data_IF_914097956753
#
_entry.id   IF_914097956753
#
_cell.length_a   1.000
_cell.length_b   1.000
_cell.length_c   1.000
_cell.angle_alpha   90.00
_cell.angle_beta   90.00
_cell.angle_gamma   90.00
#
_symmetry.space_group_name_H-M   'P 1'
#
loop_
_entity.id
_entity.type
_entity.pdbx_description
1 polymer ?
#
# COMPACT_ATOMS: atom_id res chain seq x y z
N UNK A 1 -4.20 -1.59 -21.95
CA UNK A 1 -5.13 -2.20 -21.55
C UNK A 1 -4.95 -3.07 -20.82
N UNK A 2 -6.29 -3.37 -19.91
CA UNK A 2 -6.05 -4.46 -18.31
C UNK A 2 -5.88 -5.65 -19.03
N UNK A 3 -6.45 -6.26 -20.46
CA UNK A 3 -5.66 -7.74 -21.20
C UNK A 3 -4.27 -7.29 -21.11
N UNK A 4 -3.68 -6.84 -21.12
CA UNK A 4 -2.04 -6.09 -21.50
C UNK A 4 -1.17 -6.24 -20.23
N UNK A 5 -1.76 -6.40 -18.95
CA UNK A 5 -1.40 -6.58 -17.71
C UNK A 5 -1.11 -8.09 -17.19
N UNK A 6 0.43 -8.40 -16.99
CA UNK A 6 0.49 -9.77 -16.35
C UNK A 6 0.56 -10.45 -14.64
N UNK A 7 0.76 -8.65 -14.20
CA UNK A 7 1.21 -8.69 -12.35
C UNK A 7 -0.02 -7.66 -11.98
N UNK A 8 -0.80 -8.09 -11.08
CA UNK A 8 -1.18 -6.96 -10.32
C UNK A 8 -0.99 -6.98 -8.99
N UNK A 9 -0.14 -6.09 -8.45
CA UNK A 9 0.30 -5.82 -6.67
C UNK A 9 -0.85 -4.97 -6.24
N UNK A 10 -1.59 -6.10 -5.38
CA UNK A 10 -2.83 -5.42 -4.56
C UNK A 10 -1.87 -4.91 -3.23
N UNK A 11 -1.86 -3.38 -3.05
CA UNK A 11 -1.36 -3.01 -1.66
C UNK A 11 -2.61 -3.46 -0.33
N UNK A 12 -3.63 -3.60 -0.58
CA UNK A 12 -4.33 -4.15 0.44
C UNK A 12 -5.50 -4.48 -0.05
N UNK A 13 -6.32 -5.52 0.73
CA UNK A 13 -7.80 -5.98 0.60
C UNK A 13 -9.24 -5.18 0.49
N UNK A 14 -8.68 -3.71 0.99
CA UNK A 14 -10.07 -2.75 1.02
C UNK A 14 -10.96 -2.52 -0.49
N UNK A 15 -11.92 -2.60 -0.22
CA UNK A 15 -12.97 -2.27 -1.42
C UNK A 15 -12.39 -1.48 -2.68
N UNK A 16 -11.75 -0.32 -2.38
CA UNK A 16 -11.48 0.84 -3.23
C UNK A 16 -10.43 0.61 -3.95
N UNK A 17 -9.82 -0.91 -3.35
CA UNK A 17 -8.50 -1.04 -3.72
C UNK A 17 -8.58 -2.37 -4.78
N UNK A 18 -9.84 -3.20 -4.94
CA UNK A 18 -10.28 -4.03 -5.54
C UNK A 18 -11.19 -4.39 -6.34
N UNK A 19 -11.64 -3.11 -6.15
CA UNK A 19 -13.06 -3.40 -6.71
C UNK A 19 -13.02 -3.19 -8.53
N UNK A 20 -11.84 -2.90 -8.73
CA UNK A 20 -11.91 -3.00 -10.29
C UNK A 20 -10.89 -4.31 -10.71
N UNK A 21 -10.50 -5.26 -9.74
CA UNK A 21 -9.60 -6.11 -9.81
C UNK A 21 -10.18 -7.56 -11.04
N UNK A 22 -11.63 -7.39 -11.15
CA UNK A 22 -12.15 -8.35 -12.55
C UNK A 22 -11.86 -8.07 -13.76
N UNK A 23 -11.56 -6.66 -13.83
CA UNK A 23 -11.06 -6.20 -15.26
C UNK A 23 -9.73 -7.13 -15.70
N UNK A 24 -8.81 -6.81 -14.77
CA UNK A 24 -7.23 -7.77 -15.03
C UNK A 24 -7.49 -9.39 -15.76
N UNK A 25 -8.29 -10.28 -15.94
CA UNK A 25 -8.61 -11.81 -16.23
C UNK A 25 -7.51 -12.31 -16.52
N UNK A 26 -6.15 -11.86 -17.10
CA UNK A 26 -4.98 -12.49 -17.48
C UNK A 26 -3.56 -11.93 -15.92
N UNK A 27 -4.12 -11.59 -15.46
CA UNK A 27 -2.89 -11.22 -14.44
C UNK A 27 -2.85 -12.20 -13.37
N UNK A 28 -1.68 -12.24 -12.62
CA UNK A 28 -1.34 -12.83 -11.42
C UNK A 28 -1.32 -11.58 -10.49
N UNK A 29 -2.48 -12.03 -9.17
CA UNK A 29 -2.99 -11.14 -8.00
C UNK A 29 -1.80 -11.12 -6.64
N UNK A 30 -1.14 -10.18 -6.63
CA UNK A 30 0.00 -10.72 -5.23
C UNK A 30 -0.37 -10.12 -4.26
N UNK A 31 -0.52 -10.98 -3.00
CA UNK A 31 -1.14 -10.06 -1.80
C UNK A 31 -0.22 -10.53 -0.70
N UNK A 32 -0.20 -10.16 0.46
CA UNK A 32 0.11 -10.83 1.44
C UNK A 32 -1.09 -11.82 2.42
N UNK A 33 -0.78 -12.70 2.75
CA UNK A 33 -1.02 -14.02 3.36
C UNK A 33 -1.95 -13.78 4.68
N UNK A 34 -1.21 -12.59 5.00
CA UNK A 34 -1.91 -12.29 6.45
C UNK A 34 -2.97 -10.91 6.53
N UNK A 35 -2.96 -10.55 4.83
CA UNK A 35 -4.11 -9.96 4.64
C UNK A 35 -4.99 -10.03 4.09
N UNK A 36 -4.84 -11.40 3.28
CA UNK A 36 -6.80 -11.96 3.14
C UNK A 36 -6.96 -13.12 4.20
N UNK A 37 -6.50 -13.18 4.96
CA UNK A 37 -6.36 -14.15 6.31
C UNK A 37 -7.65 -13.35 7.20
N UNK A 38 -7.16 -12.07 7.20
CA UNK A 38 -7.57 -11.05 8.29
C UNK A 38 -9.03 -10.26 7.01
N UNK A 39 -9.28 -9.78 5.85
CA UNK A 39 -9.73 -9.70 5.17
C UNK A 39 -11.41 -10.81 4.89
N UNK A 40 -10.76 -12.01 4.85
CA UNK A 40 -11.78 -12.78 4.98
C UNK A 40 -12.28 -12.75 6.45
N UNK A 41 -12.44 -12.96 7.61
CA UNK A 41 -12.43 -12.47 9.16
C UNK A 41 -12.11 -11.02 9.47
N UNK A 42 -12.41 -9.95 9.14
CA UNK A 42 -12.31 -8.75 10.09
C UNK A 42 -12.37 -8.37 11.12
N UNK A 43 -11.63 -7.99 12.07
CA UNK A 43 -12.24 -7.19 13.04
C UNK A 43 -13.67 -6.18 13.22
N UNK A 44 -14.89 -6.53 13.73
CA UNK A 44 -15.83 -5.42 13.62
C UNK A 44 -15.69 -4.13 13.21
N UNK A 45 -14.88 -3.44 13.67
CA UNK A 45 -14.18 -1.49 13.73
C UNK A 45 -13.29 -1.77 12.28
N UNK A 46 -13.36 -2.46 11.61
CA UNK A 46 -12.40 -3.09 10.67
C UNK A 46 -13.18 -3.37 8.80
N UNK A 47 -14.69 -4.19 9.34
CA UNK A 47 -15.44 -4.68 8.77
C UNK A 47 -15.85 -3.90 7.64
N UNK A 48 -15.82 -2.57 7.54
CA UNK A 48 -16.50 -1.51 6.55
C UNK A 48 -15.80 -1.70 5.09
N UNK A 49 -14.52 -1.99 5.50
CA UNK A 49 -13.43 -1.76 4.55
C UNK A 49 -13.50 -3.00 3.50
N UNK A 50 -14.02 -4.27 4.32
CA UNK A 50 -13.76 -5.34 3.14
C UNK A 50 -15.47 -5.96 2.68
N UNK A 51 -15.16 -5.85 1.67
CA UNK A 51 -16.51 -6.56 0.69
C UNK A 51 -16.10 -7.94 -0.13
N UNK A 52 -16.36 -9.21 0.51
CA UNK A 52 -16.04 -10.38 0.67
C UNK A 52 -16.64 -10.63 -0.99
N UNK A 53 -17.51 -10.15 -1.46
CA UNK A 53 -17.88 -10.88 -3.23
C UNK A 53 -16.73 -10.24 -3.96
N UNK A 54 -16.10 -9.36 -3.43
CA UNK A 54 -15.02 -8.72 -4.42
C UNK A 54 -13.20 -9.55 -4.42
N UNK A 55 -13.57 -10.40 -2.90
CA UNK A 55 -12.49 -10.84 -2.70
C UNK A 55 -12.48 -12.67 -2.82
N UNK A 56 -13.38 -13.22 -2.87
CA UNK A 56 -13.82 -14.87 -2.80
C UNK A 56 -13.42 -15.06 -4.43
N UNK A 57 -13.48 -14.44 -5.12
CA UNK A 57 -13.13 -15.09 -6.79
C UNK A 57 -11.78 -14.31 -6.95
N UNK A 58 -10.98 -13.73 -6.58
CA UNK A 58 -9.27 -13.53 -6.58
C UNK A 58 -8.57 -14.49 -6.68
N UNK A 59 -7.89 -14.66 -7.70
CA UNK A 59 -7.04 -16.04 -7.94
C UNK A 59 -5.54 -15.34 -7.07
N UNK A 60 -5.25 -15.13 -5.75
CA UNK A 60 -4.39 -15.00 -5.04
C UNK A 60 -2.85 -15.42 -5.14
N UNK A 61 -1.75 -14.74 -6.06
CA UNK A 61 -0.62 -15.60 -5.03
C UNK A 61 -0.06 -14.45 -3.96
N UNK A 62 -0.39 -15.18 -2.96
CA UNK A 62 0.39 -15.55 -1.79
C UNK A 62 1.51 -14.87 -0.94
N UNK A 63 2.04 -13.80 -0.40
CA UNK A 63 2.98 -13.74 -0.34
C UNK A 63 3.62 -13.44 1.57
N UNK A 64 4.84 -13.77 1.64
CA UNK A 64 4.60 -13.20 3.55
C UNK A 64 5.96 -12.42 3.61
N UNK A 65 6.25 -11.40 3.82
CA UNK A 65 7.00 -10.33 3.86
C UNK A 65 7.31 -9.63 2.94
N UNK A 66 8.85 -9.21 3.10
CA UNK A 66 9.44 -8.43 2.00
C UNK A 66 9.45 -9.21 0.67
N UNK A 67 9.28 -8.82 -0.81
CA UNK A 67 9.74 -10.38 -1.88
C UNK A 67 10.37 -8.86 -3.07
N UNK A 68 10.95 -9.43 -4.02
CA UNK A 68 11.32 -8.56 -4.74
C UNK A 68 10.43 -8.98 -5.91
N UNK A 69 9.96 -8.95 -6.73
CA UNK A 69 8.60 -9.48 -7.66
C UNK A 69 9.08 -9.25 -9.00
N UNK A 70 9.74 -8.67 -9.79
CA UNK A 70 10.69 -8.56 -11.08
C UNK A 70 11.24 -7.44 -10.68
N UNK A 71 12.86 -7.86 -11.46
CA UNK A 71 13.61 -6.67 -11.76
C UNK A 71 13.80 -5.47 -11.35
N UNK A 72 14.04 -4.84 -10.32
CA UNK A 72 13.60 -3.37 -9.89
C UNK A 72 12.44 -3.02 -9.00
N UNK A 73 11.45 -3.62 -8.87
CA UNK A 73 10.40 -3.96 -8.51
C UNK A 73 10.05 -4.89 -7.13
N UNK A 74 9.97 -4.26 -6.17
CA UNK A 74 9.97 -5.20 -4.98
C UNK A 74 8.83 -4.78 -3.84
N UNK A 75 8.46 -5.42 -2.96
CA UNK A 75 7.37 -5.41 -2.28
C UNK A 75 7.59 -5.18 -0.87
N UNK A 76 7.63 -4.48 0.02
CA UNK A 76 7.92 -4.24 1.44
C UNK A 76 6.50 -4.25 2.21
N UNK A 77 6.32 -5.56 3.16
CA UNK A 77 5.07 -5.31 3.91
C UNK A 77 5.56 -4.69 4.96
N UNK A 78 4.12 -3.16 5.36
CA UNK A 78 4.17 -2.11 5.65
C UNK A 78 2.72 -1.96 6.03
N UNK A 79 2.86 -3.06 7.66
CA UNK A 79 0.88 -3.01 8.38
C UNK A 79 0.63 -1.81 9.26
N UNK A 80 -0.23 -1.80 9.75
CA UNK A 80 -1.03 -0.38 10.74
C UNK A 80 -1.80 -0.79 10.13
N UNK A 81 -2.30 0.01 8.56
CA UNK A 81 -3.67 0.43 8.17
C UNK A 81 -4.41 -0.69 8.17
N UNK A 82 -3.83 -1.68 7.17
CA UNK A 82 -4.45 -3.21 7.65
C UNK A 82 -3.17 -3.93 8.47
N UNK A 83 -3.64 -5.32 8.55
CA UNK A 83 -2.18 -6.55 9.10
C UNK A 83 -1.37 -6.38 8.17
N UNK A 84 -2.01 -6.95 6.41
CA UNK A 84 -0.83 -7.28 5.54
C UNK A 84 -0.61 -6.57 4.31
N UNK A 85 -0.79 -5.12 4.95
CA UNK A 85 -0.66 -3.61 4.50
C UNK A 85 0.70 -3.88 3.88
N UNK A 86 0.66 -3.68 2.07
CA UNK A 86 2.57 -3.56 1.70
C UNK A 86 2.52 -2.53 0.54
N UNK A 87 3.60 -2.23 0.26
CA UNK A 87 4.05 -1.11 -0.50
C UNK A 87 4.66 -1.26 -1.22
N UNK A 88 4.64 -0.94 -2.77
CA UNK A 88 5.48 -0.49 -3.82
C UNK A 88 6.53 -0.34 -3.94
N UNK A 89 7.78 -1.27 -3.86
CA UNK A 89 9.33 0.20 -4.99
C UNK A 89 9.50 -0.37 -6.03
N UNK A 90 9.77 1.13 -6.71
CA UNK A 90 10.26 1.06 -7.94
C UNK A 90 11.66 1.78 -8.09
N UNK A 91 12.53 1.36 -9.03
CA UNK A 91 13.67 1.35 -9.07
C UNK A 91 13.28 2.37 -10.25
N UNK A 92 14.04 3.81 -10.44
CA UNK A 92 13.94 4.56 -11.41
C UNK A 92 15.09 5.45 -11.72
N UNK A 93 15.55 6.10 -13.10
CA UNK A 93 17.02 6.40 -13.18
C UNK A 93 16.89 7.86 -12.09
N UNK A 94 15.66 8.40 -11.03
CA UNK A 94 15.83 9.00 -10.23
C UNK A 94 15.80 9.24 -9.14
N UNK A 95 16.26 7.49 -8.43
CA UNK A 95 16.29 6.70 -7.37
C UNK A 95 15.12 6.06 -6.98
N UNK A 96 14.76 5.57 -6.01
CA UNK A 96 13.15 4.38 -5.31
C UNK A 96 12.06 5.55 -5.51
N UNK A 97 11.32 4.90 -5.86
CA UNK A 97 10.04 5.25 -6.24
C UNK A 97 9.45 4.64 -5.33
N UNK A 98 8.52 4.92 -4.01
CA UNK A 98 7.58 4.52 -2.59
C UNK A 98 5.83 4.08 -3.77
N UNK A 99 5.29 3.44 -3.20
CA UNK A 99 3.67 3.86 -3.50
C UNK A 99 3.00 2.95 -2.11
N UNK A 100 3.34 4.02 -1.15
CA UNK A 100 2.71 3.26 0.03
C UNK A 100 1.15 2.75 -0.20
N UNK A 101 1.32 1.05 0.91
CA UNK A 101 0.19 0.68 0.58
C UNK A 101 -0.69 1.32 2.11
N UNK A 102 -0.90 2.50 2.33
CA UNK A 102 -1.99 2.52 3.26
C UNK A 102 -2.17 3.70 2.82
N UNK A 103 -3.39 4.50 3.79
CA UNK A 103 -4.12 5.81 3.86
C UNK A 103 -3.02 7.03 3.85
N UNK A 104 -2.53 7.54 3.01
CA UNK A 104 -1.48 8.30 3.56
C UNK A 104 -1.71 9.51 2.40
N UNK A 105 -1.24 10.40 2.95
CA UNK A 105 -0.68 11.69 1.93
C UNK A 105 0.39 12.25 2.29
N UNK A 106 1.28 13.14 1.66
CA UNK A 106 2.28 13.72 1.66
C UNK A 106 2.81 14.41 3.09
N UNK A 107 1.76 15.09 3.93
CA UNK A 107 2.34 15.52 5.03
C UNK A 107 1.86 14.48 6.14
N UNK A 108 1.91 13.29 5.75
CA UNK A 108 2.23 12.06 6.34
C UNK A 108 3.90 11.87 6.94
N UNK A 109 4.18 12.19 5.78
CA UNK A 109 5.91 11.90 5.26
C UNK A 109 6.61 13.38 5.83
N UNK A 110 5.83 14.81 6.09
CA UNK A 110 6.19 16.10 6.66
C UNK A 110 5.54 16.38 7.47
N UNK A 111 5.66 16.00 8.85
CA UNK A 111 4.67 16.48 9.73
C UNK A 111 5.31 17.90 10.37
N UNK A 112 4.57 18.73 10.61
CA UNK A 112 4.66 20.07 10.86
C UNK A 112 5.65 20.17 11.90
N UNK A 113 6.45 21.37 11.97
CA UNK A 113 7.43 21.77 13.08
C UNK A 113 7.19 21.23 14.72
N UNK A 114 6.21 21.65 14.53
CA UNK A 114 5.67 21.21 16.19
C UNK A 114 5.46 20.11 16.60
N UNK A 115 5.81 18.82 15.38
CA UNK A 115 5.78 17.13 15.66
C UNK A 115 7.07 16.75 15.66
N UNK A 116 8.13 17.64 14.83
CA UNK A 116 9.50 17.41 14.41
C UNK A 116 10.01 17.83 15.60
N UNK A 117 9.87 19.00 16.50
CA UNK A 117 10.39 19.23 17.90
C UNK A 117 10.16 18.29 18.71
N UNK A 118 9.17 17.36 18.50
CA UNK A 118 9.29 16.20 19.62
C UNK A 118 9.70 15.22 19.16
N UNK A 119 10.04 14.69 18.27
CA UNK A 119 11.31 14.08 17.42
C UNK A 119 10.52 13.09 16.83
N UNK A 120 9.35 13.33 16.23
CA UNK A 120 8.43 12.81 15.43
C UNK A 120 9.31 12.79 14.00
N UNK A 121 9.20 12.22 13.22
CA UNK A 121 9.87 12.39 11.65
C UNK A 121 8.65 12.13 10.73
N UNK A 122 7.80 11.32 10.59
CA UNK A 122 6.65 10.84 10.27
C UNK A 122 5.53 11.12 11.07
N UNK A 123 4.13 11.35 10.27
CA UNK A 123 2.98 10.87 11.17
C UNK A 123 2.39 9.32 10.75
N UNK A 124 1.38 8.80 11.82
CA UNK A 124 1.08 7.63 11.09
C UNK A 124 -0.17 7.92 10.69
N UNK A 125 -1.41 7.48 9.52
CA UNK A 125 -1.85 7.55 8.83
C UNK A 125 -3.03 7.79 9.88
N UNK A 126 -4.44 8.68 9.28
CA UNK A 126 -5.33 8.71 10.03
C UNK A 126 -6.22 7.49 10.22
N UNK A 127 -6.21 6.22 9.18
CA UNK A 127 -6.73 4.93 8.96
C UNK A 127 -6.02 4.18 9.30
N UNK A 128 -6.39 3.37 10.49
CA UNK A 128 -5.09 2.12 10.94
C UNK A 128 -6.05 1.21 12.15
N UNK A 129 -5.19 0.02 11.83
CA UNK A 129 -6.04 -0.91 12.68
C UNK A 129 -4.93 -1.03 13.78
N UNK A 130 -3.10 -0.83 13.88
CA UNK A 130 -2.50 -0.45 14.30
C UNK A 130 -1.59 0.80 14.27
N UNK A 131 -1.85 2.05 15.17
CA UNK A 131 -1.12 3.27 14.91
C UNK A 131 0.30 3.17 15.10
N UNK A 132 1.04 2.47 15.79
CA UNK A 132 2.48 2.21 15.77
C UNK A 132 3.41 1.62 14.79
N UNK A 133 2.20 0.46 14.52
CA UNK A 133 2.84 0.07 12.92
C UNK A 133 2.54 1.00 12.36
N UNK A 134 1.78 1.39 11.63
CA UNK A 134 1.73 2.67 10.80
C UNK A 134 2.71 3.22 10.89
N UNK A 135 3.42 4.06 12.11
CA UNK A 135 4.29 4.85 11.89
C UNK A 135 5.10 3.91 11.93
N UNK A 136 5.69 3.17 11.99
CA UNK A 136 6.99 2.62 11.57
C UNK A 136 6.91 2.27 10.35
N UNK A 137 5.53 1.65 9.69
CA UNK A 137 5.76 1.35 7.97
C UNK A 137 5.63 2.60 7.67
N UNK A 138 5.39 3.71 7.76
CA UNK A 138 5.76 5.13 7.33
C UNK A 138 7.14 5.65 7.25
N UNK A 139 7.46 5.69 8.87
CA UNK A 139 9.21 5.70 8.98
C UNK A 139 9.68 4.64 8.14
N UNK A 140 9.83 3.69 7.74
CA UNK A 140 10.65 2.86 7.03
C UNK A 140 10.12 2.99 5.54
N UNK A 141 9.32 3.55 4.45
CA UNK A 141 8.99 3.97 3.60
C UNK A 141 9.89 5.53 3.44
N UNK A 142 10.02 6.12 4.36
CA UNK A 142 10.47 7.93 4.23
C UNK A 142 12.13 7.42 4.05
N UNK A 143 12.37 6.17 5.11
CA UNK A 143 13.71 6.00 5.02
C UNK A 143 14.49 5.26 3.75
N UNK A 144 13.83 4.53 2.76
CA UNK A 144 13.77 3.83 1.62
C UNK A 144 13.62 4.57 0.97
N UNK A 145 12.63 4.91 0.62
CA UNK A 145 12.55 5.59 -0.89
C UNK A 145 13.35 7.46 -0.85
N UNK A 146 13.67 7.59 -2.21
CA UNK A 146 13.92 8.64 -2.38
C UNK A 146 12.40 9.78 -3.26
N UNK A 147 11.60 9.06 -3.66
CA UNK A 147 10.11 9.59 -4.21
C UNK A 147 9.23 8.57 -3.81
N UNK A 148 8.12 9.51 -3.23
CA UNK A 148 7.01 9.29 -2.33
C UNK A 148 5.78 9.65 -3.06
N UNK A 149 4.86 8.67 -3.64
CA UNK A 149 3.83 8.86 -4.36
C UNK A 149 2.31 8.15 -3.31
N UNK A 150 2.48 9.29 -2.31
CA UNK A 150 0.78 8.89 -1.35
C UNK A 150 -0.16 9.00 -2.32
N UNK A 151 -0.79 7.92 -2.25
CA UNK A 151 -2.32 7.51 -3.55
C UNK A 151 -3.62 8.43 -2.66
N UNK A 152 -3.75 8.94 -1.80
CA UNK A 152 -4.64 9.84 -1.33
C UNK A 152 -4.06 11.31 -1.27
N UNK A 153 -3.13 12.00 -1.77
CA UNK A 153 -2.70 13.03 -2.25
C UNK A 153 -2.81 13.74 -3.10
N UNK A 154 -4.34 14.55 -3.05
CA UNK A 154 -4.62 15.11 -4.14
C UNK A 154 -3.40 15.99 -5.04
N UNK A 155 -2.23 16.27 -4.35
CA UNK A 155 -0.94 16.96 -5.40
C UNK A 155 -0.70 16.14 -6.60
N UNK A 156 -1.11 14.45 -6.55
CA UNK A 156 -0.97 14.18 -7.36
C UNK A 156 -2.05 14.01 -8.84
N UNK A 157 -2.87 14.73 -9.04
CA UNK A 157 -4.16 14.78 -9.36
C UNK A 157 -3.81 16.19 -10.54
N UNK A 158 -3.62 14.88 -11.36
CA UNK A 158 -3.38 15.86 -13.18
C UNK A 158 -1.46 15.51 -13.55
N UNK A 159 -1.02 15.01 -12.98
CA UNK A 159 0.31 14.37 -13.34
C UNK A 159 0.55 13.35 -14.25
N UNK A 160 -0.04 13.46 -15.10
CA UNK A 160 0.42 12.34 -15.99
C UNK A 160 1.54 10.89 -16.11
N UNK A 161 2.89 11.82 -15.49
CA UNK A 161 4.02 11.50 -15.60
C UNK A 161 5.29 11.17 -14.06
N UNK A 162 4.95 10.18 -13.22
CA UNK A 162 6.40 10.44 -12.54
C UNK A 162 8.12 9.82 -12.69
N UNK A 163 8.30 10.89 -12.63
CA UNK A 163 10.17 10.51 -12.80
C UNK A 163 10.52 9.54 -12.91
#
# INVERSE_FOLDING_TARGET
KPEDIDIVILTHLHFDHVALANKFHKAKFIAQKVELDFALKPHVLASFGYDQNLIEDLKLDLIQGDKEIVEGVRILLTPGHTPGGQSVMVETPKGIAAIPGFCCVMANFEPPPSARARGLEVAAPGSHTDALQAYDSALRIKRTADIILAAHDVSFVGIDRIP
#
